data_IF_028417779265
#
_entry.id   IF_028417779265
#
_cell.length_a   1.000
_cell.length_b   1.000
_cell.length_c   1.000
_cell.angle_alpha   90.00
_cell.angle_beta   90.00
_cell.angle_gamma   90.00
#
_symmetry.space_group_name_H-M   'P 1'
#
loop_
_entity.id
_entity.type
_entity.pdbx_description
1 polymer ?
#
# COMPACT_ATOMS: atom_id res chain seq x y z
N UNK A 1 -11.38 -11.93 -4.14
CA UNK A 1 -10.32 -11.16 -4.04
C UNK A 1 -9.73 -11.03 -3.14
N UNK A 2 -8.07 -11.52 -3.42
CA UNK A 2 -6.93 -11.89 -2.05
C UNK A 2 -6.70 -9.92 -2.07
N UNK A 3 -6.67 -10.53 -0.68
CA UNK A 3 -5.49 -9.54 -0.09
C UNK A 3 -4.28 -8.76 -0.84
N UNK A 4 -3.48 -9.44 -1.25
CA UNK A 4 -2.77 -9.32 -1.96
C UNK A 4 -3.07 -8.21 -3.24
N UNK A 5 -3.89 -8.70 -3.99
CA UNK A 5 -4.09 -7.91 -5.40
C UNK A 5 -4.73 -6.41 -5.28
N UNK A 6 -5.32 -6.19 -4.04
CA UNK A 6 -5.81 -5.16 -3.31
C UNK A 6 -4.44 -3.90 -3.06
N UNK A 7 -3.44 -4.93 -2.35
CA UNK A 7 -2.11 -4.11 -2.10
C UNK A 7 -1.28 -3.91 -3.61
N UNK A 8 -1.49 -4.90 -4.25
CA UNK A 8 -0.76 -4.68 -5.81
C UNK A 8 -1.85 -3.68 -6.38
N UNK A 9 -3.00 -2.84 -6.44
CA UNK A 9 -3.84 -1.94 -7.26
C UNK A 9 -3.31 -0.94 -6.50
N UNK A 10 -3.33 -0.75 -4.96
CA UNK A 10 -2.82 0.01 -4.21
C UNK A 10 -1.29 1.12 -4.35
N UNK A 11 -0.60 -0.08 -5.14
CA UNK A 11 1.21 0.02 -4.81
C UNK A 11 0.86 1.08 -6.32
N UNK A 12 0.05 0.32 -7.25
CA UNK A 12 -0.28 1.10 -8.59
C UNK A 12 -0.32 2.68 -8.55
N UNK A 13 -1.57 2.77 -7.59
CA UNK A 13 -1.93 4.08 -7.17
C UNK A 13 -0.99 5.06 -6.48
N UNK A 14 -0.10 4.50 -6.07
CA UNK A 14 0.91 5.39 -4.92
C UNK A 14 1.81 6.14 -5.98
N UNK A 15 1.98 4.66 -6.77
CA UNK A 15 3.20 5.29 -7.94
C UNK A 15 2.49 6.19 -8.83
N UNK A 16 1.47 6.41 -8.99
CA UNK A 16 0.60 7.11 -10.15
C UNK A 16 0.84 8.72 -9.43
N UNK A 17 0.14 9.12 -8.09
CA UNK A 17 0.50 10.00 -7.15
C UNK A 17 1.60 10.22 -7.09
N UNK A 18 3.03 9.54 -6.82
CA UNK A 18 4.20 10.04 -6.47
C UNK A 18 4.80 10.48 -8.00
N UNK A 19 4.17 9.94 -8.92
CA UNK A 19 4.91 10.64 -10.25
C UNK A 19 3.99 11.92 -10.91
N UNK A 20 2.50 12.01 -10.04
CA UNK A 20 1.75 13.15 -10.41
C UNK A 20 2.18 14.28 -9.68
N UNK A 21 2.53 14.02 -8.28
CA UNK A 21 3.03 15.20 -6.76
C UNK A 21 3.90 14.86 -6.63
N UNK A 22 5.01 13.96 -6.56
CA UNK A 22 5.92 13.97 -5.93
C UNK A 22 6.08 12.83 -5.12
N UNK A 23 7.73 12.77 -4.04
CA UNK A 23 7.41 11.60 -2.78
C UNK A 23 7.04 12.17 -1.97
N UNK A 24 7.01 13.31 -1.94
CA UNK A 24 6.98 14.39 -0.54
C UNK A 24 5.35 14.93 -0.41
N UNK A 25 4.46 14.75 -1.51
CA UNK A 25 3.11 15.12 -1.11
C UNK A 25 2.38 14.61 -0.13
N UNK A 26 1.69 15.62 0.72
CA UNK A 26 0.16 15.31 1.54
C UNK A 26 -0.27 13.67 1.04
N UNK A 27 -0.68 13.62 -0.62
CA UNK A 27 -1.15 12.62 -1.13
C UNK A 27 -0.66 11.00 -1.00
N UNK A 28 0.55 11.05 -1.43
CA UNK A 28 1.77 10.30 -1.35
C UNK A 28 2.00 9.88 -0.40
N UNK A 29 2.09 10.65 1.01
CA UNK A 29 2.41 9.92 1.96
C UNK A 29 1.05 9.41 2.24
N UNK A 30 -0.14 10.16 2.52
CA UNK A 30 -1.19 9.12 2.70
C UNK A 30 -1.40 7.96 2.26
N UNK A 31 -1.29 7.74 0.52
CA UNK A 31 -1.43 6.58 -0.01
C UNK A 31 -0.51 5.72 0.68
N UNK A 32 1.07 6.02 0.95
CA UNK A 32 1.98 5.01 1.42
C UNK A 32 1.57 4.68 2.53
N UNK A 33 0.93 5.25 3.31
CA UNK A 33 0.51 4.50 4.93
C UNK A 33 -0.29 4.01 4.46
N UNK A 34 -1.12 4.03 3.88
CA UNK A 34 -2.51 3.32 3.82
C UNK A 34 -2.11 1.60 2.89
N UNK A 35 -1.27 1.80 1.71
CA UNK A 35 0.03 0.61 1.38
C UNK A 35 0.52 0.18 2.79
N UNK A 36 1.10 0.79 3.57
CA UNK A 36 1.97 0.30 4.49
C UNK A 36 0.95 -0.37 5.68
N UNK A 37 -0.52 -0.02 6.18
CA UNK A 37 -1.09 -0.95 6.69
C UNK A 37 -1.64 -1.93 5.81
N UNK A 38 -1.84 -2.15 4.83
CA UNK A 38 -2.35 -3.54 4.12
C UNK A 38 -1.60 -4.42 3.82
N UNK A 39 0.39 -3.95 3.91
CA UNK A 39 1.20 -4.39 4.06
C UNK A 39 1.62 -5.20 5.19
N UNK A 40 1.43 -4.80 6.23
CA UNK A 40 1.30 -5.29 7.94
C UNK A 40 -0.22 -5.90 8.09
N UNK A 41 -1.33 -6.00 7.40
CA UNK A 41 -2.15 -6.89 7.69
C UNK A 41 -2.04 -8.15 7.00
N UNK A 42 -1.20 -8.31 5.88
CA UNK A 42 -1.11 -9.44 5.10
C UNK A 42 0.08 -10.08 5.78
N UNK A 43 0.97 -9.39 6.18
CA UNK A 43 2.33 -9.89 6.87
C UNK A 43 1.51 -11.01 8.17
N UNK A 44 0.85 -9.86 9.23
CA UNK A 44 0.59 -10.55 10.23
C UNK A 44 -0.20 -11.94 9.84
N UNK A 45 -1.46 -11.93 9.09
CA UNK A 45 -1.93 -13.10 8.38
C UNK A 45 -0.79 -14.17 8.32
N UNK A 46 -0.29 -13.82 7.28
CA UNK A 46 1.28 -14.91 7.41
C UNK A 46 2.16 -15.05 8.31
N UNK A 47 2.24 -14.65 9.26
CA UNK A 47 2.64 -14.52 10.66
C UNK A 47 1.90 -15.81 11.91
N UNK A 48 0.48 -15.21 11.90
CA UNK A 48 -0.10 -16.29 12.55
C UNK A 48 -0.90 -17.32 11.57
N UNK A 49 -0.65 -17.89 10.95
CA UNK A 49 -0.53 -19.07 10.15
C UNK A 49 0.50 -20.16 10.67
N UNK A 50 1.52 -19.53 11.89
CA UNK A 50 2.58 -20.75 11.65
C UNK A 50 2.27 -21.38 13.45
#
# INVERSE_FOLDING_TARGET
MSLTNEIEQKRKELLLIVNKNGLSSEDTLRCSKELDKLILNYQKKLVTAN
#
